data_IF_416566185110
#
_entry.id   IF_416566185110
#
_cell.length_a   1.000
_cell.length_b   1.000
_cell.length_c   1.000
_cell.angle_alpha   90.00
_cell.angle_beta   90.00
_cell.angle_gamma   90.00
#
_symmetry.space_group_name_H-M   'P 1'
#
loop_
_entity.id
_entity.type
_entity.pdbx_description
1 polymer ?
#
# COMPACT_ATOMS: atom_id res chain seq x y z
N UNK A 1 -15.46 3.44 -9.91
CA UNK A 1 -14.74 4.54 -8.79
C UNK A 1 -14.58 5.98 -9.37
N UNK A 2 -15.44 6.93 -9.08
CA UNK A 2 -14.92 8.18 -9.33
C UNK A 2 -13.21 8.94 -9.27
N UNK A 3 -12.87 9.51 -10.16
CA UNK A 3 -11.82 9.60 -10.34
C UNK A 3 -11.13 10.88 -9.09
N UNK A 4 -10.04 10.61 -8.38
CA UNK A 4 -10.25 11.57 -7.62
C UNK A 4 -9.42 13.43 -7.90
N UNK A 5 -10.31 14.07 -7.39
CA UNK A 5 -9.58 15.36 -7.40
C UNK A 5 -8.69 15.61 -6.25
N UNK A 6 -8.28 17.06 -7.09
CA UNK A 6 -7.41 17.51 -5.82
C UNK A 6 -6.92 17.74 -4.69
N UNK A 7 -8.28 18.16 -4.00
CA UNK A 7 -9.32 18.31 -2.54
C UNK A 7 -9.38 16.76 -2.48
N UNK A 8 -9.98 15.94 -2.81
CA UNK A 8 -9.90 14.20 -2.30
C UNK A 8 -8.42 14.07 -2.02
N UNK A 9 -7.35 14.32 -2.83
CA UNK A 9 -5.95 13.92 -2.22
C UNK A 9 -5.46 14.94 -0.80
N UNK A 10 -5.74 16.05 -1.08
CA UNK A 10 -5.39 16.90 -0.01
C UNK A 10 -6.51 16.11 1.33
N UNK A 11 -7.76 15.88 1.50
CA UNK A 11 -8.49 14.95 2.22
C UNK A 11 -7.59 13.55 2.53
N UNK A 12 -7.42 13.35 1.98
CA UNK A 12 -6.59 11.59 2.45
C UNK A 12 -5.34 11.96 2.98
N UNK A 13 -4.54 12.87 2.48
CA UNK A 13 -3.63 13.36 2.95
C UNK A 13 -3.80 13.91 4.35
N UNK A 14 -4.22 14.89 4.96
CA UNK A 14 -4.88 15.19 5.85
C UNK A 14 -5.42 14.13 6.95
N UNK A 15 -6.50 13.59 6.70
CA UNK A 15 -6.45 11.62 7.26
C UNK A 15 -5.27 10.76 7.74
N UNK A 16 -4.30 10.62 6.97
CA UNK A 16 -3.12 9.84 6.96
C UNK A 16 -2.59 10.95 8.18
N UNK A 17 -2.01 12.11 8.09
CA UNK A 17 -1.24 13.12 9.19
C UNK A 17 -1.56 12.82 10.54
N UNK A 18 -3.30 12.76 10.41
CA UNK A 18 -3.99 12.99 12.06
C UNK A 18 -4.05 11.15 12.35
N UNK A 19 -4.75 10.51 11.53
CA UNK A 19 -4.42 9.03 12.17
C UNK A 19 -3.58 7.86 12.17
N UNK A 20 -2.67 8.45 10.84
CA UNK A 20 -1.48 7.90 10.27
C UNK A 20 -0.20 7.94 11.16
N UNK A 21 -0.02 9.38 12.00
CA UNK A 21 1.25 10.20 11.65
C UNK A 21 2.14 10.58 10.41
N UNK A 22 1.34 10.45 9.61
CA UNK A 22 1.97 10.19 8.14
C UNK A 22 1.57 11.65 7.58
N UNK A 23 2.20 12.91 7.37
CA UNK A 23 1.91 13.67 6.35
C UNK A 23 1.91 13.60 5.22
N UNK A 24 1.51 14.27 3.96
CA UNK A 24 1.23 14.26 2.72
C UNK A 24 1.75 12.44 2.10
N UNK A 25 0.97 11.71 2.68
CA UNK A 25 0.94 10.28 2.03
C UNK A 25 -0.74 10.34 1.60
N UNK A 26 -0.92 9.74 0.45
CA UNK A 26 -2.18 10.29 -0.56
C UNK A 26 -2.60 8.29 -0.75
N UNK A 27 -1.97 6.88 0.06
CA UNK A 27 -2.61 6.27 0.02
C UNK A 27 -1.71 5.20 0.38
N UNK A 28 -2.01 3.84 0.06
CA UNK A 28 -1.09 2.66 -0.11
C UNK A 28 -1.41 1.39 -0.98
N UNK A 29 -0.67 1.15 -2.14
CA UNK A 29 -0.71 0.17 -2.77
C UNK A 29 -0.72 -0.90 -2.45
N UNK A 30 -1.36 -2.04 -2.79
CA UNK A 30 -1.05 -3.57 -2.28
C UNK A 30 -1.53 -4.56 -3.50
N UNK A 31 -1.49 -5.42 -3.87
CA UNK A 31 -1.86 -6.98 -4.41
C UNK A 31 -2.44 -8.05 -3.95
N UNK A 32 -3.60 -8.19 -4.15
CA UNK A 32 -4.30 -9.38 -3.47
C UNK A 32 -4.30 -10.82 -4.54
N UNK A 33 -4.26 -11.68 -4.74
CA UNK A 33 -4.36 -12.72 -5.43
C UNK A 33 -5.73 -13.38 -4.74
N UNK A 34 -7.04 -13.29 -5.93
CA UNK A 34 -8.04 -13.89 -5.82
C UNK A 34 -8.03 -14.81 -6.60
N UNK A 35 -8.28 -16.24 -5.59
CA UNK A 35 -8.46 -17.31 -5.98
C UNK A 35 -9.29 -17.78 -6.98
N UNK A 36 -8.92 -18.53 -8.63
CA UNK A 36 -9.85 -18.70 -8.95
C UNK A 36 -9.51 -20.58 -9.34
N UNK A 37 -10.96 -21.08 -9.90
CA UNK A 37 -11.04 -22.32 -10.03
C UNK A 37 -10.11 -22.53 -12.03
N UNK A 38 -9.13 -23.46 -11.90
CA UNK A 38 -8.57 -23.68 -13.49
C UNK A 38 -9.31 -23.10 -14.75
N UNK A 39 -9.59 -22.68 -15.41
CA UNK A 39 -10.33 -22.06 -16.57
C UNK A 39 -10.13 -23.30 -17.71
N UNK A 40 -11.18 -23.20 -18.15
CA UNK A 40 -10.89 -24.35 -19.38
C UNK A 40 -10.05 -24.55 -20.10
N UNK A 41 -9.10 -24.63 -20.26
CA UNK A 41 -7.59 -24.66 -21.88
C UNK A 41 -6.74 -23.39 -21.19
N UNK A 42 -6.74 -23.20 -20.12
CA UNK A 42 -5.79 -22.02 -19.49
C UNK A 42 -4.58 -22.02 -19.62
N UNK A 43 -4.09 -23.68 -19.38
CA UNK A 43 -2.51 -23.94 -19.43
C UNK A 43 -1.96 -22.97 -17.72
N UNK A 44 -0.96 -22.70 -18.07
CA UNK A 44 0.12 -21.86 -16.98
C UNK A 44 -0.65 -20.53 -16.86
N UNK A 45 -1.70 -19.81 -17.62
CA UNK A 45 -1.84 -18.58 -17.48
C UNK A 45 -2.05 -17.55 -16.23
N UNK A 46 -2.90 -18.94 -15.35
CA UNK A 46 -3.47 -17.91 -14.26
C UNK A 46 -2.72 -19.20 -12.98
N UNK A 47 -1.98 -19.64 -13.44
CA UNK A 47 -0.86 -20.65 -12.06
C UNK A 47 0.01 -19.47 -11.30
N UNK A 48 -0.41 -19.46 -10.29
CA UNK A 48 0.70 -18.11 -9.37
C UNK A 48 1.85 -19.10 -8.74
N UNK A 49 2.66 -18.54 -8.36
CA UNK A 49 3.71 -19.17 -7.39
C UNK A 49 3.75 -20.17 -6.31
N UNK A 50 2.49 -20.36 -5.77
CA UNK A 50 1.97 -20.81 -5.03
C UNK A 50 1.04 -22.07 -5.31
N UNK A 51 1.27 -22.48 -6.66
CA UNK A 51 0.39 -23.73 -6.88
C UNK A 51 -0.88 -23.73 -7.36
N UNK A 52 -1.80 -22.42 -7.13
CA UNK A 52 -3.07 -22.29 -7.65
C UNK A 52 -3.38 -21.23 -8.75
N UNK A 53 -4.36 -21.30 -9.37
CA UNK A 53 -5.03 -20.62 -10.40
C UNK A 53 -5.45 -19.43 -9.57
N UNK A 54 -5.16 -18.14 -9.92
CA UNK A 54 -5.04 -16.52 -9.33
C UNK A 54 -5.62 -15.58 -10.15
N UNK A 55 -6.36 -14.43 -9.90
CA UNK A 55 -6.49 -13.38 -10.34
C UNK A 55 -5.94 -12.18 -9.55
N UNK A 56 -4.78 -11.30 -9.60
CA UNK A 56 -4.42 -10.15 -9.20
C UNK A 56 -5.69 -9.26 -9.13
N UNK A 57 -5.85 -8.22 -8.15
CA UNK A 57 -6.31 -7.69 -7.09
C UNK A 57 -5.73 -6.72 -7.22
N UNK A 58 -5.38 -5.58 -8.15
CA UNK A 58 -4.08 -4.44 -7.36
C UNK A 58 -5.14 -3.48 -7.17
N UNK A 59 -4.91 -2.75 -5.92
CA UNK A 59 -5.33 -2.16 -5.35
C UNK A 59 -4.57 -0.10 -4.68
N UNK A 60 -5.53 0.64 -4.36
CA UNK A 60 -4.70 1.81 -4.18
C UNK A 60 -6.21 2.34 -3.00
N UNK A 61 -5.85 2.52 -1.86
CA UNK A 61 -6.38 2.43 -0.39
C UNK A 61 -5.99 3.10 0.10
N UNK A 62 -7.06 4.12 0.78
CA UNK A 62 -7.20 5.47 1.36
C UNK A 62 -6.59 5.45 2.85
N UNK A 63 -6.32 6.49 3.67
CA UNK A 63 -6.83 6.37 5.60
C UNK A 63 -7.82 5.47 5.96
N UNK A 64 -8.86 5.27 5.75
CA UNK A 64 -10.06 4.91 5.85
C UNK A 64 -10.12 3.65 5.33
N UNK A 65 -9.22 2.90 5.15
CA UNK A 65 -9.61 1.46 4.62
C UNK A 65 -10.60 1.77 3.42
N UNK A 66 -11.06 2.42 2.54
CA UNK A 66 -11.62 2.57 1.64
C UNK A 66 -10.94 2.40 -0.14
N UNK A 67 -11.11 1.56 -0.98
CA UNK A 67 -10.52 1.53 -2.13
C UNK A 67 -11.04 3.15 -2.73
N UNK A 68 -9.80 3.91 -3.34
CA UNK A 68 -9.59 5.06 -4.24
C UNK A 68 -9.84 4.15 -5.69
N UNK A 69 -8.72 3.97 -5.76
CA UNK A 69 -8.96 2.68 -7.29
C UNK A 69 -8.57 1.15 -7.77
N UNK A 70 -8.97 0.57 -8.54
CA UNK A 70 -8.70 -1.22 -8.89
C UNK A 70 -8.49 -1.49 -9.90
N UNK A 71 -7.46 -2.47 -10.11
CA UNK A 71 -7.38 -2.79 -11.02
C UNK A 71 -7.34 -4.43 -11.23
N UNK A 72 -8.05 -5.07 -11.87
CA UNK A 72 -8.51 -6.61 -11.67
C UNK A 72 -8.51 -6.96 -13.39
N UNK A 73 -7.15 -8.23 -13.53
CA UNK A 73 -7.31 -8.90 -14.20
C UNK A 73 -5.90 -9.70 -14.85
N UNK A 74 -5.17 -8.92 -14.06
CA UNK A 74 -3.95 -9.26 -14.38
C UNK A 74 -3.49 -10.49 -13.77
N UNK A 75 -2.86 -11.24 -14.52
CA UNK A 75 -2.34 -13.28 -14.48
C UNK A 75 -1.54 -13.45 -13.17
N UNK A 76 -1.75 -14.03 -12.58
CA UNK A 76 -1.27 -14.41 -10.84
C UNK A 76 0.35 -15.11 -11.22
N UNK A 77 0.64 -15.19 -12.41
CA UNK A 77 2.46 -14.96 -12.52
C UNK A 77 2.99 -13.41 -12.72
N UNK A 78 2.63 -12.34 -12.51
CA UNK A 78 2.99 -11.32 -12.72
C UNK A 78 3.01 -10.59 -11.74
N UNK A 79 4.47 -9.64 -10.97
CA UNK A 79 4.76 -9.54 -9.92
C UNK A 79 4.19 -8.25 -9.93
N UNK A 80 3.43 -7.72 -8.47
CA UNK A 80 2.53 -6.21 -8.08
C UNK A 80 3.75 -5.21 -8.88
N UNK A 81 5.01 -5.06 -8.86
CA UNK A 81 5.47 -3.93 -9.03
C UNK A 81 5.22 -3.95 -10.63
N UNK A 82 5.12 -5.05 -11.46
CA UNK A 82 5.02 -4.97 -12.77
C UNK A 82 3.55 -4.71 -13.43
N UNK A 83 2.79 -5.16 -12.75
CA UNK A 83 1.12 -5.15 -12.70
C UNK A 83 0.95 -3.48 -12.42
N UNK A 84 1.40 -2.61 -11.73
CA UNK A 84 1.61 -1.41 -10.98
C UNK A 84 2.42 -0.85 -12.69
N UNK A 85 3.35 -1.44 -12.76
CA UNK A 85 3.86 -0.47 -14.16
C UNK A 85 3.17 -0.10 -15.67
N UNK A 86 2.49 -1.39 -15.32
CA UNK A 86 1.28 -1.23 -16.83
C UNK A 86 -0.26 -1.05 -16.32
N UNK A 87 -0.69 -0.92 -15.53
CA UNK A 87 -2.19 -0.76 -14.66
C UNK A 87 -2.51 0.78 -14.87
N UNK A 88 -3.47 1.14 -15.02
CA UNK A 88 -4.09 2.46 -15.76
C UNK A 88 -3.44 3.71 -14.51
N UNK A 89 -3.51 3.19 -13.40
CA UNK A 89 -3.05 4.37 -11.72
C UNK A 89 -1.58 4.46 -12.24
N UNK A 90 -0.61 3.33 -12.33
CA UNK A 90 0.47 3.62 -12.50
C UNK A 90 1.03 4.41 -13.72
N UNK A 91 0.16 4.07 -14.73
CA UNK A 91 -0.09 5.07 -16.09
C UNK A 91 -0.07 6.75 -15.52
N UNK A 92 -1.09 7.04 -15.15
CA UNK A 92 -1.42 7.91 -14.74
C UNK A 92 -0.58 8.56 -13.73
N UNK A 93 0.09 7.92 -12.85
CA UNK A 93 0.79 8.40 -11.73
C UNK A 93 2.58 9.06 -12.48
N UNK A 94 2.63 8.05 -13.31
CA UNK A 94 4.05 7.99 -14.18
C UNK A 94 3.94 9.46 -15.07
N UNK A 95 2.77 9.73 -15.81
CA UNK A 95 2.17 10.71 -16.59
C UNK A 95 2.01 12.12 -15.97
N UNK A 96 1.70 12.08 -14.62
CA UNK A 96 1.45 13.37 -13.94
C UNK A 96 0.03 13.63 -13.91
N UNK A 97 -0.88 12.76 -14.26
CA UNK A 97 -2.37 12.78 -15.00
C UNK A 97 -3.54 12.13 -13.76
N UNK A 98 -2.67 12.55 -12.78
CA UNK A 98 -3.68 12.04 -11.55
C UNK A 98 -4.24 12.85 -10.66
N UNK A 99 -4.01 14.25 -11.14
CA UNK A 99 -4.37 15.50 -10.26
C UNK A 99 -3.98 15.17 -8.82
N UNK A 100 -2.40 15.18 -8.75
CA UNK A 100 -2.30 14.86 -7.50
C UNK A 100 -1.57 15.71 -6.93
N UNK A 101 -1.57 16.76 -5.87
CA UNK A 101 -1.32 18.26 -6.17
C UNK A 101 0.33 18.41 -5.61
N UNK A 102 0.59 20.20 -5.83
CA UNK A 102 2.27 20.04 -5.69
C UNK A 102 2.34 20.08 -4.52
N UNK A 103 3.74 19.69 -4.67
CA UNK A 103 4.13 19.08 -3.43
C UNK A 103 4.24 20.79 -1.96
N UNK A 104 3.97 19.99 -0.87
CA UNK A 104 3.74 20.89 0.01
C UNK A 104 4.76 20.58 1.46
N UNK A 105 5.42 21.91 2.09
CA UNK A 105 5.89 21.55 3.32
C UNK A 105 5.97 20.85 4.70
N UNK A 106 6.12 19.47 4.95
CA UNK A 106 5.85 19.05 6.14
C UNK A 106 5.92 19.85 7.12
N UNK A 107 6.93 21.28 7.50
CA UNK A 107 6.48 22.08 8.46
C UNK A 107 6.94 23.39 8.08
N UNK A 108 6.16 24.50 8.88
CA UNK A 108 5.92 25.57 8.33
C UNK A 108 6.85 26.68 7.50
N UNK A 109 8.08 25.98 7.65
CA UNK A 109 9.13 26.64 7.46
C UNK A 109 10.01 25.80 6.58
N UNK A 110 9.36 24.28 6.37
CA UNK A 110 10.34 22.86 5.21
C UNK A 110 10.68 23.32 4.19
N UNK A 111 11.02 22.15 3.30
CA UNK A 111 11.09 22.68 2.52
C UNK A 111 9.82 21.96 1.40
N UNK A 112 9.39 22.32 0.52
CA UNK A 112 8.45 21.34 -0.26
C UNK A 112 8.32 19.99 -0.77
N UNK A 113 7.58 18.96 -0.19
CA UNK A 113 7.54 17.36 -0.02
C UNK A 113 6.50 17.20 -1.31
N UNK A 114 7.47 16.28 -1.73
CA UNK A 114 5.96 15.19 -3.12
C UNK A 114 4.99 14.54 -1.71
N UNK A 115 3.53 14.53 -2.53
CA UNK A 115 2.60 14.23 -2.19
C UNK A 115 2.93 12.79 -2.95
N UNK A 116 2.92 11.00 -1.89
CA UNK A 116 3.44 9.95 -1.75
C UNK A 116 2.32 9.32 -1.55
N UNK A 117 2.88 8.05 -1.99
CA UNK A 117 2.10 6.49 -1.89
C UNK A 117 2.93 5.39 -1.30
N UNK A 118 2.20 4.12 -0.45
CA UNK A 118 3.10 3.13 -0.15
C UNK A 118 2.80 1.89 -0.54
N UNK A 119 4.55 1.43 -1.19
CA UNK A 119 4.51 0.46 -1.69
C UNK A 119 4.96 -0.83 -0.54
N UNK A 120 5.06 -1.80 -0.79
CA UNK A 120 6.19 -2.80 0.00
C UNK A 120 7.53 -3.13 -0.86
N UNK A 121 8.03 -3.63 -0.75
CA UNK A 121 9.57 -4.63 -1.23
C UNK A 121 9.39 -4.89 -2.77
N UNK A 122 8.34 -4.97 -2.86
CA UNK A 122 8.12 -5.63 -4.22
C UNK A 122 8.05 -4.28 -5.55
N UNK A 123 7.42 -3.67 -4.85
CA UNK A 123 7.11 -2.06 -5.84
C UNK A 123 8.42 -1.22 -6.03
N UNK A 124 9.08 -1.27 -6.89
CA UNK A 124 9.98 0.40 -7.19
C UNK A 124 9.77 1.55 -6.23
N UNK A 125 10.57 1.60 -5.80
CA UNK A 125 11.07 3.33 -4.98
C UNK A 125 11.34 4.21 -6.31
N UNK A 126 10.00 5.49 -6.39
CA UNK A 126 9.87 6.40 -6.65
C UNK A 126 9.37 7.81 -6.21
N UNK A 127 9.88 8.95 -6.89
CA UNK A 127 9.49 10.19 -6.10
C UNK A 127 8.08 10.15 -5.14
N UNK A 128 7.23 9.67 -6.06
CA UNK A 128 5.80 9.12 -5.64
C UNK A 128 5.15 7.88 -4.60
N UNK A 129 6.29 6.98 -4.78
CA UNK A 129 6.18 6.26 -4.05
C UNK A 129 7.59 5.09 -2.97
N UNK A 130 6.42 5.23 -2.30
CA UNK A 130 7.47 4.96 -0.95
C UNK A 130 7.75 3.63 -0.72
N UNK A 131 8.92 2.84 -0.10
CA UNK A 131 8.96 1.86 0.15
C UNK A 131 9.74 1.69 1.49
N UNK A 132 9.67 0.77 2.59
CA UNK A 132 10.93 0.43 3.68
C UNK A 132 12.68 0.31 2.94
N UNK A 133 13.15 0.94 3.93
CA UNK A 133 14.35 0.34 4.06
C UNK A 133 14.59 -1.29 4.25
N UNK A 134 15.67 -1.58 3.04
CA UNK A 134 15.88 -2.88 3.16
C UNK A 134 16.29 -3.26 3.92
N UNK A 135 16.45 -4.46 5.01
CA UNK A 135 16.60 -5.18 5.84
C UNK A 135 18.53 -4.93 5.92
N UNK A 136 18.84 -4.88 4.96
CA UNK A 136 20.46 -4.77 4.95
C UNK A 136 20.81 -3.30 5.62
N UNK A 137 20.05 -2.25 5.15
CA UNK A 137 20.32 -0.64 5.91
C UNK A 137 19.89 -0.81 7.17
N UNK A 138 19.06 -1.70 7.84
CA UNK A 138 18.35 -1.71 9.39
C UNK A 138 19.33 -1.47 10.52
N UNK A 139 20.30 -2.51 10.61
CA UNK A 139 21.66 -2.59 11.13
C UNK A 139 21.47 -2.09 12.76
N UNK A 140 22.24 -0.84 13.16
CA UNK A 140 22.21 -0.38 14.47
C UNK A 140 21.51 0.85 13.83
N UNK A 141 20.99 1.04 12.56
CA UNK A 141 20.59 2.52 11.92
C UNK A 141 18.91 2.71 12.45
N UNK A 142 18.42 3.31 14.12
CA UNK A 142 17.55 3.38 14.54
C UNK A 142 16.68 4.66 14.20
N UNK A 143 17.37 5.74 12.59
CA UNK A 143 16.32 6.64 12.31
C UNK A 143 15.68 5.75 11.24
N UNK A 144 16.68 4.94 9.91
CA UNK A 144 16.01 3.79 9.19
C UNK A 144 14.42 3.13 9.60
N UNK A 145 14.73 2.07 11.11
CA UNK A 145 13.50 1.63 11.38
C UNK A 145 12.49 2.40 12.26
N UNK A 146 12.82 3.02 12.96
CA UNK A 146 11.38 4.39 12.91
C UNK A 146 10.65 5.07 11.88
N UNK A 147 11.52 5.32 10.49
CA UNK A 147 10.97 5.51 8.91
C UNK A 147 9.90 4.40 9.16
N UNK A 148 11.05 2.96 8.98
CA UNK A 148 10.39 1.43 8.21
C UNK A 148 9.10 1.40 9.43
N UNK A 149 9.18 1.92 10.84
CA UNK A 149 8.08 1.51 11.45
C UNK A 149 6.22 2.52 11.44
N UNK A 150 6.86 3.25 11.07
CA UNK A 150 6.14 4.24 10.74
C UNK A 150 5.09 4.32 9.57
N UNK A 151 6.25 4.18 8.10
CA UNK A 151 5.44 3.67 7.08
C UNK A 151 4.70 1.92 7.09
N UNK A 152 5.08 1.44 7.58
CA UNK A 152 4.16 0.06 7.85
C UNK A 152 3.34 -0.11 8.55
N UNK A 153 3.14 0.68 9.88
CA UNK A 153 1.88 1.71 10.54
C UNK A 153 0.97 1.98 9.50
N UNK A 154 1.53 2.87 8.75
CA UNK A 154 0.29 3.56 8.15
C UNK A 154 0.27 2.66 6.99
N UNK A 155 0.80 1.79 6.44
CA UNK A 155 0.60 1.09 5.55
C UNK A 155 -0.94 -0.04 5.93
N UNK A 156 -1.11 -0.36 7.15
CA UNK A 156 -1.87 -1.17 7.60
C UNK A 156 -3.39 -0.63 6.77
N UNK A 157 -3.95 0.20 6.26
CA UNK A 157 -4.97 0.24 5.62
C UNK A 157 -5.19 -1.24 4.48
N UNK A 158 -4.25 -1.00 3.81
CA UNK A 158 -4.11 -2.43 3.37
C UNK A 158 -4.80 -3.89 3.59
N UNK A 159 -4.69 -3.74 5.53
CA UNK A 159 -5.76 -4.76 5.84
C UNK A 159 -6.99 -5.18 5.14
N UNK A 160 -7.19 -3.98 4.53
CA UNK A 160 -8.84 -3.74 3.81
C UNK A 160 -8.90 -5.14 3.12
N UNK A 161 -8.25 -5.20 2.52
CA UNK A 161 -8.06 -6.72 1.52
C UNK A 161 -8.31 -7.92 2.47
N UNK A 162 -8.21 -7.92 3.59
CA UNK A 162 -8.42 -9.28 4.74
C UNK A 162 -9.95 -8.59 4.96
N UNK A 163 -10.07 -7.68 5.28
CA UNK A 163 -11.65 -7.28 5.91
C UNK A 163 -12.48 -7.54 4.41
N UNK A 164 -12.22 -7.46 3.49
CA UNK A 164 -12.92 -7.84 2.32
C UNK A 164 -13.28 -9.21 1.79
N UNK A 165 -12.21 -9.95 2.33
CA UNK A 165 -12.13 -11.48 2.38
C UNK A 165 -12.84 -12.50 3.74
N UNK A 166 -13.45 -11.16 4.82
CA UNK A 166 -13.77 -11.55 5.65
C UNK A 166 -15.58 -11.22 5.73
N UNK A 167 -15.88 -10.06 4.93
CA UNK A 167 -17.32 -9.72 5.34
C UNK A 167 -17.97 -10.69 3.64
N UNK A 168 -16.86 -10.94 2.67
CA UNK A 168 -17.27 -11.76 1.24
C UNK A 168 -16.52 -13.03 1.27
N UNK A 169 -16.82 -13.61 2.24
CA UNK A 169 -16.64 -14.93 2.09
C UNK A 169 -16.26 -15.66 0.64
N UNK A 170 -16.51 -15.41 0.02
CA UNK A 170 -16.62 -15.95 -1.31
C UNK A 170 -14.72 -15.43 -1.53
N UNK A 171 -14.29 -14.60 -0.75
CA UNK A 171 -12.99 -14.45 -1.75
C UNK A 171 -11.95 -15.27 -0.19
N UNK A 172 -12.55 -16.05 0.43
CA UNK A 172 -11.65 -17.13 1.15
C UNK A 172 -11.76 -18.87 0.62
N UNK A 173 -12.78 -18.57 -0.05
CA UNK A 173 -12.22 -19.82 -1.00
C UNK A 173 -11.97 -19.52 -2.83
N UNK A 174 -12.16 -20.64 -3.55
CA UNK A 174 -12.02 -20.67 -4.45
C UNK A 174 -13.24 -20.09 -5.61
N UNK A 175 -13.23 -19.11 -6.66
CA UNK A 175 -14.70 -18.92 -7.14
C UNK A 175 -14.67 -19.42 -8.49
N UNK A 176 -15.74 -20.12 -8.50
CA UNK A 176 -16.01 -20.90 -9.43
C UNK A 176 -16.50 -20.36 -10.37
N UNK A 177 -16.22 -19.87 -10.97
CA UNK A 177 -16.97 -18.65 -12.30
C UNK A 177 -15.72 -18.31 -12.99
N UNK A 178 -16.37 -17.94 -14.77
CA UNK A 178 -15.19 -17.39 -15.50
C UNK A 178 -14.29 -16.29 -15.43
N UNK A 179 -13.36 -15.87 -15.83
CA UNK A 179 -12.65 -14.57 -15.47
C UNK A 179 -13.12 -13.86 -15.55
N UNK A 180 -14.21 -13.70 -16.80
CA UNK A 180 -14.92 -12.21 -16.90
C UNK A 180 -15.72 -12.11 -15.52
N UNK A 181 -16.25 -12.93 -14.96
CA UNK A 181 -16.98 -13.13 -14.00
C UNK A 181 -16.61 -12.34 -12.46
N UNK A 182 -15.11 -12.71 -12.42
CA UNK A 182 -14.64 -12.10 -11.19
C UNK A 182 -14.09 -11.25 -11.22
N UNK A 183 -13.72 -10.46 -11.97
CA UNK A 183 -13.83 -8.93 -12.25
C UNK A 183 -14.99 -8.04 -11.81
N UNK A 184 -16.16 -8.45 -12.16
CA UNK A 184 -17.53 -7.96 -11.91
C UNK A 184 -17.89 -8.09 -10.43
N UNK A 185 -17.18 -9.46 -9.90
CA UNK A 185 -17.14 -9.38 -8.73
C UNK A 185 -16.66 -9.26 -7.54
N UNK A 186 -15.09 -8.66 -8.11
CA UNK A 186 -14.31 -8.02 -7.49
C UNK A 186 -14.97 -6.37 -7.10
N UNK A 187 -15.25 -6.25 -8.27
CA UNK A 187 -15.59 -4.43 -8.52
C UNK A 187 -16.84 -4.16 -7.54
N UNK A 188 -17.81 -5.24 -7.50
CA UNK A 188 -18.70 -4.45 -6.86
C UNK A 188 -18.19 -5.12 -5.31
N UNK A 189 -17.60 -5.76 -4.50
CA UNK A 189 -17.46 -6.37 -3.64
C UNK A 189 -16.43 -5.16 -2.86
N UNK A 190 -15.98 -4.02 -3.94
CA UNK A 190 -14.71 -3.23 -3.79
C UNK A 190 -15.94 -1.63 -3.51
N UNK A 191 -17.05 -1.72 -4.27
CA UNK A 191 -17.38 -0.46 -4.15
C UNK A 191 -19.14 -0.59 -2.97
N UNK A 192 -18.95 -2.22 -2.68
CA UNK A 192 -19.94 -2.13 -1.86
C UNK A 192 -19.02 -2.05 -0.04
N UNK A 193 -17.94 -2.29 -0.56
CA UNK A 193 -17.08 -2.11 0.90
C UNK A 193 -17.10 -0.86 1.56
N UNK A 194 -16.91 0.03 0.37
CA UNK A 194 -16.48 1.71 0.72
C UNK A 194 -17.61 2.28 0.75
N UNK A 195 -18.94 1.70 0.63
CA UNK A 195 -20.35 2.41 1.11
C UNK A 195 -20.55 1.45 2.66
N UNK A 196 -20.31 0.62 3.38
CA UNK A 196 -20.17 0.00 4.23
C UNK A 196 -19.12 1.00 5.17
N UNK A 197 -17.68 1.06 4.74
CA UNK A 197 -16.80 2.21 5.86
C UNK A 197 -17.47 3.70 5.64
N UNK A 198 -18.58 3.87 4.28
CA UNK A 198 -18.71 5.04 5.44
C UNK A 198 -19.70 5.18 6.07
N UNK A 199 -20.65 4.02 6.28
CA UNK A 199 -21.56 3.71 7.33
C UNK A 199 -21.39 3.45 8.41
N UNK A 200 -20.02 2.87 8.83
CA UNK A 200 -19.36 2.38 10.38
C UNK A 200 -18.18 3.45 9.86
N UNK A 201 -17.66 3.94 11.13
CA UNK A 201 -16.66 4.91 11.62
C UNK A 201 -15.71 3.36 11.90
N UNK A 202 -15.07 2.85 10.90
CA UNK A 202 -14.37 2.00 11.27
C UNK A 202 -12.77 2.05 12.01
N UNK A 203 -12.91 2.34 13.34
CA UNK A 203 -11.65 2.98 13.89
C UNK A 203 -10.94 1.21 14.06
N UNK A 204 -9.82 0.70 13.93
CA UNK A 204 -9.40 -0.14 13.86
C UNK A 204 -8.78 -0.11 15.28
N UNK A 205 -9.36 -0.55 15.88
CA UNK A 205 -8.24 -0.83 17.22
C UNK A 205 -6.85 -1.02 16.77
N UNK A 206 -6.06 -0.21 17.35
CA UNK A 206 -4.42 0.07 16.60
C UNK A 206 -3.87 -0.63 17.46
N UNK A 207 -4.07 -1.09 18.89
CA UNK A 207 -3.14 -1.95 19.58
C UNK A 207 -3.68 -3.37 19.93
N UNK A 208 -4.75 -4.05 19.23
CA UNK A 208 -4.67 -5.37 19.06
C UNK A 208 -4.40 -5.89 17.96
N UNK A 209 -4.25 -5.49 16.81
CA UNK A 209 -3.77 -5.47 15.42
C UNK A 209 -2.23 -6.34 15.27
N UNK A 210 -1.99 -7.16 16.55
CA UNK A 210 -0.31 -7.27 16.30
C UNK A 210 -0.13 -7.99 14.89
N UNK A 211 1.03 -7.19 14.37
CA UNK A 211 1.85 -7.87 12.74
C UNK A 211 2.08 -9.47 13.26
N UNK A 212 1.85 -10.12 12.52
CA UNK A 212 2.55 -11.49 12.05
C UNK A 212 3.69 -10.74 11.29
N UNK A 213 4.78 -10.96 12.56
CA UNK A 213 6.55 -10.50 11.53
C UNK A 213 6.46 -11.24 9.96
N UNK A 214 5.37 -11.89 9.48
CA UNK A 214 5.57 -12.36 8.19
C UNK A 214 5.00 -11.92 7.05
N UNK A 215 5.12 -10.90 7.57
CA UNK A 215 4.57 -9.25 6.32
C UNK A 215 6.12 -8.90 5.32
N UNK A 216 6.90 -9.00 5.62
CA UNK A 216 8.49 -9.18 5.13
C UNK A 216 8.87 -10.55 4.57
N UNK A 217 8.00 -11.67 4.08
CA UNK A 217 8.40 -12.56 3.63
C UNK A 217 9.05 -11.99 1.90
N UNK A 218 10.75 -13.07 2.23
CA UNK A 218 10.74 -13.46 0.64
C UNK A 218 10.36 -12.87 -0.51
N UNK A 219 10.94 -11.51 -0.80
CA UNK A 219 11.01 -11.69 -2.54
C UNK A 219 12.63 -10.92 -2.54
N UNK A 220 13.46 -11.33 -3.63
CA UNK A 220 14.65 -11.14 -3.62
C UNK A 220 14.78 -9.50 -4.20
N UNK A 221 15.04 -8.85 -4.00
CA UNK A 221 15.40 -7.45 -4.03
C UNK A 221 15.10 -7.08 -5.86
N UNK A 222 14.48 -7.32 -6.30
CA UNK A 222 14.72 -6.74 -8.01
C UNK A 222 15.40 -5.47 -7.88
N UNK A 223 16.56 -5.12 -8.59
CA UNK A 223 17.18 -4.32 -9.47
C UNK A 223 16.15 -3.51 -9.96
N UNK A 224 15.10 -2.47 -9.65
CA UNK A 224 14.75 -1.72 -10.17
C UNK A 224 15.37 -0.32 -10.27
N UNK A 225 15.67 0.61 -11.33
CA UNK A 225 15.96 1.49 -11.55
C UNK A 225 15.31 2.43 -10.46
N UNK A 226 15.48 3.05 -9.65
CA UNK A 226 15.26 4.09 -8.37
C UNK A 226 15.91 4.81 -8.70
N UNK A 227 15.36 6.26 -8.80
CA UNK A 227 16.33 7.95 -9.13
C UNK A 227 17.00 8.38 -8.17
N UNK A 228 17.96 9.03 -8.15
CA UNK A 228 18.73 9.67 -6.77
C UNK A 228 17.66 10.14 -6.32
N UNK A 229 16.47 10.99 -6.65
CA UNK A 229 15.85 12.30 -6.55
C UNK A 229 14.80 10.93 -5.33
N UNK A 230 14.39 9.61 -5.76
CA UNK A 230 13.06 8.97 -4.97
C UNK A 230 14.12 8.09 -3.83
N UNK A 231 15.44 8.15 -3.79
CA UNK A 231 16.30 8.37 -2.35
C UNK A 231 15.82 8.91 -1.88
N UNK A 232 16.34 10.12 -2.40
CA UNK A 232 16.29 12.04 -1.33
C UNK A 232 14.60 12.32 -0.94
N UNK A 233 13.65 12.08 -1.76
CA UNK A 233 12.65 12.21 -1.22
C UNK A 233 12.07 11.17 0.12
N UNK A 234 12.84 9.65 0.00
CA UNK A 234 12.45 9.28 1.21
C UNK A 234 13.67 9.31 2.51
N UNK A 235 14.75 9.68 2.08
CA UNK A 235 15.58 10.20 3.02
C UNK A 235 15.24 11.46 4.08
N UNK A 236 14.53 12.77 3.17
CA UNK A 236 13.89 13.63 3.88
C UNK A 236 12.48 13.32 4.97
N UNK A 237 11.63 12.23 4.26
CA UNK A 237 10.85 11.82 5.02
C UNK A 237 11.06 10.98 6.31
N UNK A 238 12.50 10.53 6.55
CA UNK A 238 13.11 9.88 7.11
C UNK A 238 13.23 10.94 8.47
N UNK A 239 14.11 11.74 7.85
CA UNK A 239 15.19 12.46 8.89
C UNK A 239 13.36 13.80 9.10
N UNK A 240 12.33 13.82 8.66
CA UNK A 240 11.62 14.74 8.87
C UNK A 240 11.02 13.74 10.39
N UNK A 241 10.75 12.17 10.41
CA UNK A 241 10.21 11.48 11.32
C UNK A 241 11.42 11.71 12.67
N UNK A 242 12.10 11.86 12.31
CA UNK A 242 13.39 11.93 13.17
C UNK A 242 13.78 13.15 14.17
N UNK A 243 13.05 14.34 13.34
CA UNK A 243 13.46 15.37 13.88
C UNK A 243 12.46 16.31 15.21
N UNK A 244 12.52 17.39 15.71
CA UNK A 244 11.17 17.96 16.89
C UNK A 244 10.10 17.84 16.07
N UNK A 245 9.81 17.77 14.92
CA UNK A 245 8.84 18.75 14.43
C UNK A 245 7.94 17.21 13.52
N UNK A 246 8.58 16.13 13.53
CA UNK A 246 8.29 15.00 12.93
C UNK A 246 8.01 13.97 13.91
N UNK A 247 8.70 14.00 14.63
CA UNK A 247 9.28 12.77 16.02
C UNK A 247 7.87 12.10 16.95
N UNK A 248 7.61 11.36 17.74
CA UNK A 248 6.37 10.91 18.01
C UNK A 248 6.66 10.44 19.43
N UNK A 249 6.48 10.38 20.90
CA UNK A 249 6.75 9.94 21.98
C UNK A 249 6.61 8.34 21.92
N UNK A 250 5.73 7.70 21.35
CA UNK A 250 5.84 6.13 20.75
C UNK A 250 7.28 5.31 20.28
N UNK A 251 7.58 6.21 19.02
CA UNK A 251 8.12 5.18 17.93
C UNK A 251 9.30 4.91 18.52
N UNK A 252 9.92 5.69 18.96
CA UNK A 252 11.35 4.74 19.77
C UNK A 252 11.38 3.85 20.82
N UNK A 253 10.08 3.79 21.50
CA UNK A 253 9.59 2.76 22.03
C UNK A 253 9.11 1.46 21.80
N UNK A 254 7.98 1.52 20.63
CA UNK A 254 7.86 0.51 19.67
C UNK A 254 9.02 0.07 18.83
N UNK A 255 10.03 0.46 18.16
CA UNK A 255 11.40 0.05 17.48
C UNK A 255 12.13 -0.66 18.49
N UNK A 256 12.32 -0.31 19.78
CA UNK A 256 13.19 -0.45 20.73
C UNK A 256 12.74 -2.35 21.59
N UNK A 257 10.62 -2.07 21.89
CA UNK A 257 9.99 -3.08 22.36
C UNK A 257 9.91 -4.13 20.94
N UNK A 258 10.53 -3.77 19.58
CA UNK A 258 10.14 -4.72 18.65
C UNK A 258 11.69 -5.27 18.54
N UNK A 259 12.69 -5.14 19.25
CA UNK A 259 14.05 -5.92 19.50
C UNK A 259 14.08 -6.45 21.01
N UNK A 260 13.26 -7.85 20.88
CA UNK A 260 13.98 -8.66 21.68
C UNK A 260 13.79 -10.16 21.31
N UNK A 261 15.11 -10.03 21.35
CA UNK A 261 16.36 -11.45 20.59
C UNK A 261 16.65 -10.85 19.30
N UNK A 262 17.48 -11.14 19.05
CA UNK A 262 18.44 -11.69 17.76
C UNK A 262 18.18 -12.99 17.45
#
# INVERSE_FOLDING_TARGET
>A
MPEPTEEIWKKVAERYKTMWHFPNCIGAIDGKHINIQCPINAGSTYYNFKGSHSIVLLAFVDADYKFIAIDVGAYGRNSDGGIFSQSVIGKKLNNKTLNVPEPTPLTENGEPLPYVIFGDEAFPLKNYLLRPFSRRYLGDNEPNKIFNYRLSRARRVVLTFGILAARWRCFQGHLEVQPEFVDKIVFASCCLHNMLCTDNAFEPDIESLQLPEAVLQHLDPLRRNSTRDAFQVREKFRDYFNSDSGSVIWQVERVRKGKINS
#
